data_IF_431675886383
#
_entry.id   IF_431675886383
#
_cell.length_a   1.000
_cell.length_b   1.000
_cell.length_c   1.000
_cell.angle_alpha   90.00
_cell.angle_beta   90.00
_cell.angle_gamma   90.00
#
_symmetry.space_group_name_H-M   'P 1'
#
loop_
_entity.id
_entity.type
_entity.pdbx_description
1 polymer ?
#
# COMPACT_ATOMS: atom_id res chain seq x y z
N UNK A 1 -23.98 -0.58 13.14
CA UNK A 1 -23.09 -0.31 12.35
C UNK A 1 -22.22 -1.26 12.18
N UNK A 2 -21.31 -1.64 11.78
CA UNK A 2 -20.30 -3.17 11.96
C UNK A 2 -18.90 -1.94 12.48
N UNK A 3 -18.33 -2.44 12.99
CA UNK A 3 -16.85 -1.93 13.47
C UNK A 3 -16.24 -2.05 12.26
N UNK A 4 -15.41 -0.82 11.81
CA UNK A 4 -14.07 -0.98 10.65
C UNK A 4 -13.12 -1.71 11.64
N UNK A 5 -12.36 -2.81 9.80
CA UNK A 5 -11.13 -3.43 10.44
C UNK A 5 -9.98 -2.36 9.90
N UNK A 6 -9.09 -1.98 11.13
CA UNK A 6 -8.37 -0.97 10.84
C UNK A 6 -6.87 -1.79 10.94
N UNK A 7 -5.96 -1.57 9.87
CA UNK A 7 -4.74 -1.90 10.21
C UNK A 7 -3.53 -1.14 9.77
N UNK A 8 -2.49 -1.35 10.29
CA UNK A 8 -1.04 -0.56 9.99
C UNK A 8 -0.50 -1.43 8.81
N UNK A 9 0.69 -0.29 8.34
CA UNK A 9 2.00 -0.84 7.66
C UNK A 9 3.28 -0.06 8.06
N UNK A 10 4.20 -0.88 7.99
CA UNK A 10 6.00 -0.65 8.54
C UNK A 10 5.77 0.80 7.69
N UNK A 11 5.80 1.39 7.04
CA UNK A 11 5.80 2.59 5.86
C UNK A 11 5.49 3.82 6.78
N UNK A 12 4.51 3.71 7.55
CA UNK A 12 3.93 4.50 8.57
C UNK A 12 5.00 4.78 9.34
N UNK A 13 6.17 3.96 9.83
CA UNK A 13 7.54 4.28 10.60
C UNK A 13 8.39 4.20 9.71
N UNK A 14 8.54 4.56 8.36
CA UNK A 14 10.01 4.56 7.73
C UNK A 14 10.24 3.36 7.15
N UNK A 15 9.82 2.53 7.68
CA UNK A 15 10.18 0.74 6.93
C UNK A 15 9.78 1.03 5.16
N UNK A 16 10.94 0.86 4.74
CA UNK A 16 10.40 0.56 3.15
C UNK A 16 12.01 -0.49 2.93
N UNK A 17 11.04 -0.62 1.15
CA UNK A 17 12.62 -1.96 0.63
C UNK A 17 13.28 -0.69 -0.10
N UNK A 18 12.88 0.40 -0.53
CA UNK A 18 14.39 1.04 -1.38
C UNK A 18 15.25 1.56 -0.82
N UNK A 19 16.57 1.07 -1.50
CA UNK A 19 17.78 1.32 -0.81
C UNK A 19 17.68 3.03 -0.49
N UNK A 20 18.99 3.44 1.05
CA UNK A 20 18.77 4.65 0.90
C UNK A 20 17.06 5.25 1.32
N UNK A 21 16.02 4.60 1.48
CA UNK A 21 14.74 5.53 1.65
C UNK A 21 15.14 6.62 2.95
N UNK A 22 15.95 6.31 4.08
CA UNK A 22 16.35 6.84 5.40
C UNK A 22 16.36 6.00 6.27
N UNK A 23 16.42 6.28 8.00
CA UNK A 23 16.95 5.27 8.57
C UNK A 23 15.24 4.36 9.13
N UNK A 24 15.77 3.51 8.82
CA UNK A 24 15.05 1.91 9.79
C UNK A 24 14.36 2.04 10.81
N UNK A 25 13.84 1.51 11.22
CA UNK A 25 13.13 1.43 12.79
C UNK A 25 12.93 0.23 12.88
N UNK A 26 13.49 -0.71 14.31
CA UNK A 26 13.70 -1.93 14.53
C UNK A 26 12.43 -2.47 14.48
N UNK A 27 12.22 -3.64 13.82
CA UNK A 27 10.62 -4.65 13.91
C UNK A 27 9.98 -4.23 15.32
N UNK A 28 10.49 -4.86 16.58
CA UNK A 28 10.04 -4.76 17.64
C UNK A 28 9.59 -3.22 18.31
N UNK A 29 10.33 -2.31 17.80
CA UNK A 29 9.41 -1.01 18.08
C UNK A 29 8.62 -0.97 17.16
N UNK A 30 8.59 -0.90 16.04
CA UNK A 30 7.32 -0.88 15.05
C UNK A 30 6.38 -1.52 15.71
N UNK A 31 6.47 -2.64 15.49
CA UNK A 31 4.99 -3.36 15.74
C UNK A 31 4.55 -3.18 17.73
N UNK A 32 5.19 -2.78 18.36
CA UNK A 32 4.76 -2.74 19.96
C UNK A 32 4.10 -1.19 19.60
N UNK A 33 4.49 0.04 18.69
CA UNK A 33 3.80 0.99 19.10
C UNK A 33 2.79 0.82 18.17
N UNK A 34 2.93 0.06 17.17
CA UNK A 34 1.41 -0.35 16.57
C UNK A 34 0.28 -0.68 17.18
N UNK A 35 0.54 -1.54 18.31
CA UNK A 35 -0.30 -2.34 19.38
C UNK A 35 -0.49 -1.33 20.53
N UNK A 36 0.60 -0.32 20.60
CA UNK A 36 -0.28 0.99 21.35
C UNK A 36 -0.98 1.42 20.79
N UNK A 37 -1.04 1.85 19.45
CA UNK A 37 -1.74 3.06 18.74
C UNK A 37 -3.22 2.29 18.61
N UNK A 38 -3.37 1.30 19.25
CA UNK A 38 -4.70 0.33 19.30
C UNK A 38 -5.19 -0.29 17.83
N UNK A 39 -4.00 -0.29 17.18
CA UNK A 39 -4.51 -1.39 16.12
C UNK A 39 -4.07 -3.13 16.34
N UNK A 40 -5.14 -3.99 15.49
CA UNK A 40 -4.57 -5.26 16.16
C UNK A 40 -4.22 -5.84 14.61
N UNK A 41 -4.07 -5.35 13.70
CA UNK A 41 -3.36 -5.64 12.59
C UNK A 41 -2.49 -4.95 11.90
N UNK A 42 -1.30 -5.69 11.12
CA UNK A 42 -0.83 -5.15 10.12
C UNK A 42 -0.20 -5.73 8.87
N UNK A 43 0.28 -5.19 7.58
CA UNK A 43 1.30 -5.49 6.82
C UNK A 43 2.64 -5.91 7.11
N UNK A 44 2.86 -6.78 6.20
CA UNK A 44 4.24 -7.68 6.85
C UNK A 44 4.92 -6.55 6.42
N UNK A 45 5.23 -5.59 6.07
CA UNK A 45 6.26 -4.39 5.60
C UNK A 45 7.65 -5.32 4.13
N UNK A 46 8.46 -4.96 4.25
CA UNK A 46 9.38 -5.44 3.43
C UNK A 46 10.24 -6.34 3.83
N UNK A 47 10.97 -7.03 2.64
CA UNK A 47 11.20 -8.29 2.88
C UNK A 47 12.71 -8.30 3.66
N UNK A 48 12.80 -8.86 4.66
CA UNK A 48 13.68 -9.02 5.53
C UNK A 48 14.11 -8.02 6.99
N UNK A 49 12.36 -7.10 7.00
CA UNK A 49 11.77 -6.63 8.20
C UNK A 49 11.44 -7.46 9.41
N UNK A 50 10.52 -8.36 8.82
CA UNK A 50 10.23 -9.52 9.59
C UNK A 50 11.10 -10.57 9.55
N UNK A 51 11.12 -11.92 10.42
CA UNK A 51 11.55 -13.37 9.71
C UNK A 51 11.33 -13.65 8.63
N UNK A 52 11.91 -14.40 8.03
CA UNK A 52 11.67 -15.18 7.00
C UNK A 52 11.16 -16.83 7.43
N UNK A 53 12.08 -17.34 8.32
CA UNK A 53 11.50 -18.45 8.48
C UNK A 53 10.21 -18.06 9.01
N UNK A 54 9.06 -19.39 8.58
CA UNK A 54 7.49 -18.82 8.78
C UNK A 54 7.16 -19.07 10.62
N UNK A 55 7.86 -19.80 11.40
CA UNK A 55 7.86 -20.40 12.83
C UNK A 55 7.68 -19.02 13.71
N UNK A 56 9.15 -18.90 12.97
CA UNK A 56 9.26 -17.41 13.75
C UNK A 56 8.77 -15.65 13.80
N UNK A 57 8.18 -15.96 12.18
CA UNK A 57 7.29 -14.77 11.93
C UNK A 57 5.84 -15.08 12.57
N UNK A 58 5.61 -16.27 12.62
CA UNK A 58 4.31 -16.75 13.42
C UNK A 58 4.31 -16.35 14.65
N UNK A 59 5.75 -16.50 15.92
CA UNK A 59 5.77 -16.61 17.08
C UNK A 59 5.65 -14.64 17.43
N UNK A 60 6.26 -14.05 16.51
CA UNK A 60 6.83 -12.28 16.58
C UNK A 60 5.32 -11.98 16.65
N UNK A 61 4.68 -11.93 15.59
CA UNK A 61 2.99 -11.84 15.09
C UNK A 61 2.32 -11.85 16.84
N UNK A 62 2.52 -13.00 16.95
CA UNK A 62 1.57 -13.82 18.00
C UNK A 62 2.11 -12.98 19.39
N UNK A 63 3.11 -12.82 19.85
CA UNK A 63 3.78 -11.79 20.30
C UNK A 63 3.38 -10.59 20.85
N UNK A 64 3.25 -9.69 19.49
CA UNK A 64 2.90 -8.69 19.29
C UNK A 64 1.10 -8.37 19.78
N UNK A 65 0.61 -9.43 19.04
CA UNK A 65 -1.03 -10.01 19.43
C UNK A 65 -1.60 -9.03 18.13
N UNK A 66 -1.08 -8.87 16.90
CA UNK A 66 -1.00 -8.60 15.73
C UNK A 66 -1.52 -9.80 14.47
N UNK A 67 -2.63 -9.57 13.64
CA UNK A 67 -2.58 -10.47 12.91
C UNK A 67 -2.47 -9.72 11.63
N UNK A 68 -1.84 -10.99 10.38
CA UNK A 68 -1.13 -9.90 9.34
C UNK A 68 -2.73 -10.17 8.69
N UNK A 69 -3.07 -9.37 7.61
CA UNK A 69 -3.52 -8.73 6.65
C UNK A 69 -3.23 -9.11 5.52
N UNK A 70 -2.00 -8.62 5.07
CA UNK A 70 -1.47 -8.32 3.47
C UNK A 70 0.07 -7.92 3.71
N UNK A 71 0.89 -7.98 2.37
CA UNK A 71 1.99 -7.29 2.47
C UNK A 71 2.16 -6.74 0.69
N UNK A 72 2.88 -5.69 0.59
CA UNK A 72 3.36 -5.16 -0.52
C UNK A 72 4.05 -6.41 -1.11
N UNK A 73 3.76 -6.38 -2.71
CA UNK A 73 4.48 -6.82 -3.51
C UNK A 73 4.67 -6.31 -4.88
N UNK A 74 6.01 -5.86 -5.01
CA UNK A 74 6.21 -5.47 -6.13
C UNK A 74 7.06 -6.26 -7.25
N UNK A 75 6.25 -6.29 -8.61
CA UNK A 75 6.21 -7.43 -9.16
C UNK A 75 6.65 -6.79 -10.65
N UNK A 76 7.64 -7.35 -11.75
CA UNK A 76 7.86 -6.51 -13.18
C UNK A 76 6.90 -7.66 -14.05
N UNK A 77 5.77 -6.83 -14.70
CA UNK A 77 4.70 -7.46 -15.12
C UNK A 77 5.11 -7.28 -16.74
N UNK A 78 5.99 -6.74 -17.23
CA UNK A 78 5.88 -6.33 -18.50
C UNK A 78 7.09 -6.91 -19.54
N UNK A 79 8.03 -7.08 -19.15
CA UNK A 79 9.35 -7.66 -19.82
C UNK A 79 9.17 -9.32 -20.28
N UNK A 80 9.51 -9.26 -21.30
CA UNK A 80 9.20 -10.55 -22.39
C UNK A 80 10.10 -11.99 -21.79
N UNK A 81 11.78 -11.61 -21.00
CA UNK A 81 12.04 -12.17 -20.85
C UNK A 81 12.29 -12.43 -19.03
N UNK A 82 11.41 -12.05 -18.30
CA UNK A 82 10.89 -12.22 -17.36
C UNK A 82 9.57 -13.02 -16.49
N UNK A 83 9.84 -14.01 -16.02
CA UNK A 83 8.42 -14.64 -15.57
C UNK A 83 8.00 -14.08 -13.98
N UNK A 84 7.10 -12.93 -14.14
CA UNK A 84 6.59 -12.45 -12.46
C UNK A 84 6.11 -13.30 -11.47
N UNK A 85 5.74 -15.11 -12.01
CA UNK A 85 5.81 -15.56 -10.77
C UNK A 85 6.72 -15.68 -9.97
N UNK A 86 8.11 -15.42 -10.59
CA UNK A 86 9.38 -15.72 -9.75
C UNK A 86 9.45 -14.55 -8.67
N UNK A 87 9.06 -13.57 -8.89
CA UNK A 87 8.92 -12.57 -7.98
C UNK A 87 8.00 -12.57 -6.71
N UNK A 88 6.76 -13.11 -7.10
CA UNK A 88 5.83 -13.49 -6.39
C UNK A 88 6.06 -14.91 -4.89
N UNK A 89 7.13 -15.85 -6.01
CA UNK A 89 6.81 -17.16 -4.89
C UNK A 89 7.49 -17.13 -3.17
N UNK A 90 8.41 -16.01 -3.13
CA UNK A 90 9.28 -15.74 -1.66
C UNK A 90 7.86 -14.60 -1.05
N UNK A 91 7.53 -13.94 -1.56
CA UNK A 91 6.44 -13.10 -0.61
C UNK A 91 5.22 -13.37 -0.26
N UNK A 92 4.55 -14.83 -1.51
CA UNK A 92 3.35 -15.62 -1.30
C UNK A 92 3.42 -16.33 -0.07
N UNK A 93 4.69 -16.91 -0.12
CA UNK A 93 5.14 -18.04 1.06
C UNK A 93 4.73 -17.80 2.36
N UNK A 94 5.53 -16.38 2.65
CA UNK A 94 5.72 -15.69 3.95
C UNK A 94 4.14 -14.81 3.89
N UNK A 95 3.52 -14.58 3.43
CA UNK A 95 1.65 -14.17 3.57
C UNK A 95 1.20 -15.45 3.66
N UNK A 96 0.97 -16.44 3.16
CA UNK A 96 0.29 -17.58 3.24
C UNK A 96 0.85 -17.96 4.83
N UNK A 97 1.97 -17.92 5.39
CA UNK A 97 2.46 -18.60 6.40
C UNK A 97 1.78 -17.68 7.87
N UNK A 98 2.05 -16.13 7.75
CA UNK A 98 1.50 -15.64 8.44
C UNK A 98 0.00 -14.95 8.37
N UNK A 99 -0.86 -16.06 7.83
CA UNK A 99 -1.77 -15.59 7.45
C UNK A 99 -2.76 -14.74 7.36
N UNK A 100 -2.04 -13.82 6.34
CA UNK A 100 -2.59 -12.85 5.44
C UNK A 100 -3.93 -13.38 4.70
N UNK A 101 -5.26 -12.87 4.27
CA UNK A 101 -5.90 -12.80 3.42
C UNK A 101 -5.41 -11.75 2.03
N UNK A 102 -4.34 -11.17 1.61
CA UNK A 102 -4.39 -9.89 0.92
C UNK A 102 -2.68 -10.42 0.65
N UNK A 103 -2.56 -10.37 -1.44
CA UNK A 103 -1.76 -9.72 -1.80
C UNK A 103 -1.59 -8.73 -2.71
N UNK A 104 -0.81 -7.27 -1.92
CA UNK A 104 -1.07 -6.19 -2.58
C UNK A 104 0.23 -6.20 -3.86
N UNK A 105 -0.31 -6.38 -5.57
CA UNK A 105 0.96 -6.00 -6.22
C UNK A 105 0.84 -4.69 -6.66
N UNK A 106 2.84 -4.62 -6.75
CA UNK A 106 2.64 -3.00 -7.18
C UNK A 106 3.46 -3.40 -8.73
N UNK A 107 3.15 -3.06 -9.52
CA UNK A 107 3.50 -3.10 -11.25
C UNK A 107 5.04 -2.50 -11.23
N UNK A 108 6.18 -2.82 -10.24
CA UNK A 108 7.84 -2.50 -10.60
C UNK A 108 7.52 -2.28 -11.90
N UNK A 109 8.98 -1.31 -12.26
CA UNK A 109 9.46 -1.21 -13.52
C UNK A 109 10.79 -2.28 -13.13
N UNK A 110 10.95 -2.74 -12.79
CA UNK A 110 12.41 -3.02 -12.36
C UNK A 110 13.56 -2.46 -12.14
N UNK A 111 14.11 -1.44 -11.82
CA UNK A 111 14.83 -0.48 -11.35
C UNK A 111 14.11 -0.19 -9.79
N UNK A 112 15.52 0.51 -8.82
CA UNK A 112 15.66 0.65 -7.50
C UNK A 112 14.47 2.33 -7.93
N UNK A 113 13.81 2.36 -6.80
CA UNK A 113 13.25 3.87 -6.34
C UNK A 113 11.85 4.08 -7.03
N UNK A 114 11.20 4.85 -6.49
CA UNK A 114 9.18 5.68 -7.07
C UNK A 114 10.02 6.96 -8.08
N UNK A 115 10.60 7.41 -8.26
CA UNK A 115 11.28 8.81 -8.85
C UNK A 115 11.04 8.42 -10.49
N UNK A 116 11.07 7.55 -11.03
CA UNK A 116 11.17 7.39 -12.53
C UNK A 116 10.35 6.09 -13.55
N UNK A 117 9.78 6.14 -13.87
CA UNK A 117 9.35 5.06 -14.73
C UNK A 117 9.24 4.90 -16.21
N UNK A 118 9.43 3.89 -16.58
CA UNK A 118 9.73 3.69 -18.35
C UNK A 118 8.32 3.81 -18.84
N UNK A 119 8.28 4.09 -20.37
CA UNK A 119 6.78 4.05 -21.06
C UNK A 119 6.51 3.10 -21.94
N UNK A 120 5.69 1.82 -21.88
CA UNK A 120 5.51 1.05 -22.17
C UNK A 120 4.53 1.04 -23.43
N UNK A 121 4.88 0.39 -23.86
CA UNK A 121 4.09 0.09 -25.53
C UNK A 121 2.99 -1.01 -25.58
N UNK A 122 2.24 -1.16 -26.42
CA UNK A 122 1.27 -1.65 -26.53
C UNK A 122 1.41 -3.69 -25.88
N UNK A 123 2.63 -3.77 -26.57
CA UNK A 123 2.25 -5.28 -26.16
C UNK A 123 2.88 -5.41 -25.36
N UNK A 124 3.79 -4.67 -24.26
CA UNK A 124 4.17 -4.50 -23.26
C UNK A 124 2.69 -4.41 -22.15
N UNK A 125 1.53 -3.87 -22.32
CA UNK A 125 1.30 -3.41 -21.71
C UNK A 125 -0.16 -4.45 -21.63
N UNK A 126 -0.16 -5.32 -22.96
CA UNK A 126 -0.85 -6.52 -23.05
C UNK A 126 -0.26 -7.66 -22.32
N UNK A 127 1.36 -7.61 -22.24
CA UNK A 127 1.50 -8.44 -21.61
C UNK A 127 1.30 -8.37 -19.96
N UNK A 128 1.53 -6.94 -19.47
CA UNK A 128 1.06 -6.91 -17.84
C UNK A 128 -0.29 -6.97 -17.93
N UNK A 129 -1.27 -6.57 -18.62
CA UNK A 129 -2.55 -7.01 -18.20
C UNK A 129 -2.90 -8.45 -17.94
N UNK A 130 -2.27 -9.32 -18.53
CA UNK A 130 -2.24 -11.30 -18.66
C UNK A 130 -1.52 -11.35 -17.86
N UNK A 131 -0.69 -11.26 -17.29
CA UNK A 131 -0.07 -11.36 -16.33
C UNK A 131 -0.52 -11.05 -14.80
N UNK A 132 -0.97 -10.05 -15.13
CA UNK A 132 -1.79 -9.63 -13.46
C UNK A 132 -3.29 -10.67 -13.48
N UNK A 133 -3.97 -11.15 -14.03
CA UNK A 133 -4.77 -12.04 -14.39
C UNK A 133 -4.31 -13.70 -14.06
N UNK A 134 -3.34 -13.40 -14.37
CA UNK A 134 -2.53 -15.23 -14.06
C UNK A 134 -1.68 -14.76 -12.78
N UNK A 135 -1.49 -13.79 -12.12
CA UNK A 135 -0.75 -13.84 -10.97
C UNK A 135 -2.06 -14.15 -9.76
N UNK A 136 -3.03 -13.24 -10.24
CA UNK A 136 -4.42 -13.59 -8.98
C UNK A 136 -5.04 -14.65 -9.08
N UNK A 137 -4.48 -15.54 -10.70
CA UNK A 137 -4.80 -16.57 -10.36
C UNK A 137 -3.84 -17.62 -9.27
N UNK A 138 -2.41 -17.64 -9.43
CA UNK A 138 -1.65 -18.39 -8.45
C UNK A 138 -2.25 -18.08 -7.03
N UNK A 139 -2.19 -16.80 -6.97
CA UNK A 139 -2.69 -16.21 -5.28
C UNK A 139 -3.88 -16.32 -4.90
N UNK A 140 -4.81 -16.99 -5.78
CA UNK A 140 -6.51 -17.27 -5.76
C UNK A 140 -6.12 -18.72 -5.08
N UNK A 141 -5.03 -19.65 -5.85
CA UNK A 141 -4.91 -21.34 -5.71
C UNK A 141 -4.49 -21.17 -4.23
N UNK A 142 -3.42 -20.37 -3.57
CA UNK A 142 -2.80 -20.44 -2.05
C UNK A 142 -3.95 -19.66 -1.20
N UNK A 143 -5.52 -19.55 -1.67
CA UNK A 143 -6.09 -18.58 -0.59
C UNK A 143 -6.27 -17.96 -0.11
N UNK A 144 -5.55 -17.13 -1.07
CA UNK A 144 -5.20 -15.18 -0.85
C UNK A 144 -6.36 -14.60 -2.19
N UNK A 145 -6.36 -13.49 -1.52
CA UNK A 145 -6.51 -12.32 -3.02
C UNK A 145 -5.67 -11.46 -3.44
N UNK A 146 -5.19 -11.73 -4.39
CA UNK A 146 -4.45 -10.53 -5.19
C UNK A 146 -5.44 -9.15 -5.88
N UNK A 147 -4.63 -7.93 -5.34
CA UNK A 147 -5.14 -7.34 -5.73
C UNK A 147 -3.95 -6.09 -6.36
N UNK A 148 -4.36 -4.80 -7.29
CA UNK A 148 -3.24 -4.36 -7.75
C UNK A 148 -3.35 -2.69 -7.12
N UNK A 149 -2.08 -2.73 -6.43
CA UNK A 149 -1.61 -1.46 -6.16
C UNK A 149 -1.45 -0.33 -7.28
N UNK A 150 -2.53 0.35 -7.44
CA UNK A 150 -1.68 1.75 -8.45
C UNK A 150 -0.48 2.53 -7.41
N UNK A 151 0.68 2.96 -8.10
CA UNK A 151 1.51 3.35 -7.21
C UNK A 151 2.23 4.37 -8.06
N UNK A 152 2.86 5.23 -7.52
CA UNK A 152 4.11 6.56 -7.94
C UNK A 152 4.71 5.71 -8.18
N UNK A 153 5.57 5.94 -9.50
CA UNK A 153 6.77 5.25 -9.67
C UNK A 153 6.90 4.44 -10.46
N UNK A 154 5.12 2.96 -10.42
CA UNK A 154 5.38 2.51 -10.94
C UNK A 154 4.58 2.04 -12.06
N UNK A 155 4.47 1.33 -13.18
CA UNK A 155 3.99 1.24 -14.03
C UNK A 155 2.37 1.71 -14.08
N UNK A 156 1.78 1.48 -13.25
CA UNK A 156 0.61 1.72 -13.46
C UNK A 156 0.31 2.98 -12.10
N UNK A 157 0.43 3.59 -12.54
CA UNK A 157 0.32 5.23 -11.55
C UNK A 157 -1.02 6.25 -12.15
N UNK A 158 -0.59 6.35 -13.39
CA UNK A 158 -1.84 7.69 -13.78
C UNK A 158 -3.29 7.02 -13.96
N UNK A 159 -4.05 8.34 -14.06
CA UNK A 159 -5.59 7.51 -14.43
C UNK A 159 -5.54 7.14 -15.79
N UNK A 160 -4.77 7.12 -16.60
CA UNK A 160 -4.61 6.56 -17.97
C UNK A 160 -4.00 4.90 -18.03
N UNK A 161 -3.25 4.97 -17.05
CA UNK A 161 -2.78 3.71 -16.82
C UNK A 161 -4.27 2.44 -15.60
N UNK A 162 -4.77 3.35 -14.49
CA UNK A 162 -5.56 2.73 -13.92
C UNK A 162 -6.92 2.14 -15.32
N UNK A 163 -7.28 3.33 -16.05
CA UNK A 163 -8.16 2.74 -16.50
C UNK A 163 -7.76 1.34 -17.85
N UNK A 164 -6.82 1.58 -18.32
CA UNK A 164 -6.13 0.02 -18.95
C UNK A 164 -6.18 -0.80 -18.22
N UNK A 165 -6.02 -0.97 -16.66
CA UNK A 165 -6.01 -1.95 -16.22
C UNK A 165 -7.34 -2.57 -15.81
N UNK A 166 -8.28 -1.58 -15.50
CA UNK A 166 -9.82 -1.91 -15.45
C UNK A 166 -10.14 -1.93 -16.54
N UNK A 167 -10.12 -1.71 -17.62
CA UNK A 167 -10.79 -2.45 -18.85
C UNK A 167 -9.87 -3.57 -19.60
N UNK A 168 -8.42 -4.17 -19.05
CA UNK A 168 -8.26 -4.74 -19.55
C UNK A 168 -8.09 -6.05 -18.69
N UNK A 169 -8.31 -5.82 -17.61
CA UNK A 169 -8.02 -7.15 -16.20
C UNK A 169 -9.24 -7.37 -15.62
N UNK A 170 -9.79 -8.22 -14.96
CA UNK A 170 -10.14 -8.61 -13.67
C UNK A 170 -10.06 -8.43 -12.40
N UNK A 171 -9.10 -7.90 -12.05
CA UNK A 171 -7.90 -7.98 -11.06
C UNK A 171 -8.81 -7.10 -9.82
N UNK A 172 -9.06 -7.46 -8.71
CA UNK A 172 -9.47 -5.96 -8.00
C UNK A 172 -8.45 -5.00 -7.40
N UNK A 173 -8.84 -3.72 -7.00
CA UNK A 173 -7.68 -2.57 -6.58
C UNK A 173 -7.57 -3.01 -5.60
N UNK A 174 -6.13 -2.58 -4.56
CA UNK A 174 -5.87 -1.49 -3.32
C UNK A 174 -6.26 -0.26 -3.66
N UNK A 175 -6.87 0.35 -3.17
CA UNK A 175 -7.19 1.58 -3.13
C UNK A 175 -6.37 2.51 -2.11
N UNK A 176 -5.70 2.71 -3.23
CA UNK A 176 -4.46 4.21 -2.22
C UNK A 176 -5.26 5.74 -2.40
N UNK A 177 -5.00 6.37 -1.25
CA UNK A 177 -5.87 7.39 -1.82
C UNK A 177 -4.65 8.54 -1.98
N UNK A 178 -3.17 8.00 -0.98
CA UNK A 178 -2.20 9.36 -1.85
C UNK A 178 -2.04 8.89 -2.67
N UNK A 179 -1.74 7.76 -3.24
CA UNK A 179 -0.69 7.68 -4.75
C UNK A 179 -1.79 7.76 -5.62
N UNK A 180 -2.91 7.68 -5.63
CA UNK A 180 -4.12 7.51 -6.80
C UNK A 180 -4.24 9.34 -6.92
N UNK A 181 -4.08 10.00 -5.42
CA UNK A 181 -3.43 11.47 -6.07
C UNK A 181 -2.75 11.95 -6.78
N UNK A 182 -1.48 11.74 -6.17
CA UNK A 182 -0.33 12.11 -6.56
C UNK A 182 -0.55 11.77 -8.29
N UNK A 183 -1.08 10.47 -8.29
CA UNK A 183 -0.84 10.33 -9.98
C UNK A 183 -1.91 11.06 -10.92
N UNK A 184 -2.77 11.84 -10.25
CA UNK A 184 -3.69 12.45 -10.79
C UNK A 184 -5.23 11.95 -10.87
N UNK A 185 -5.73 11.06 -10.51
CA UNK A 185 -6.61 9.97 -10.18
C UNK A 185 -7.58 10.51 -8.54
N UNK A 186 -8.33 10.50 -9.00
CA UNK A 186 -9.13 11.53 -7.53
C UNK A 186 -9.95 9.88 -7.06
N UNK A 187 -9.27 9.43 -5.79
CA UNK A 187 -9.74 8.33 -4.94
C UNK A 187 -11.12 8.10 -4.84
N UNK A 188 -11.60 9.64 -4.74
CA UNK A 188 -13.29 9.54 -4.15
C UNK A 188 -14.09 9.16 -5.46
N UNK A 189 -13.78 9.87 -6.40
CA UNK A 189 -14.46 9.72 -7.80
C UNK A 189 -13.93 8.55 -8.45
N UNK A 190 -12.77 7.53 -8.03
CA UNK A 190 -12.56 5.88 -8.47
C UNK A 190 -13.39 5.19 -7.21
N UNK A 191 -13.21 5.56 -6.65
CA UNK A 191 -14.26 4.50 -5.54
C UNK A 191 -15.61 4.53 -5.74
N UNK A 192 -16.36 5.36 -6.28
CA UNK A 192 -17.88 5.98 -6.97
C UNK A 192 -17.99 5.22 -7.98
N UNK A 193 -17.37 4.82 -8.86
CA UNK A 193 -16.91 4.52 -10.14
C UNK A 193 -16.88 2.47 -10.35
N UNK A 194 -16.15 2.54 -9.47
CA UNK A 194 -15.99 0.96 -9.91
C UNK A 194 -15.35 0.53 -7.82
N UNK A 195 -16.88 0.81 -6.83
CA UNK A 195 -17.26 0.23 -5.68
C UNK A 195 -16.23 -1.31 -5.97
N UNK A 196 -17.06 -1.93 -6.37
CA UNK A 196 -16.84 -4.02 -6.70
C UNK A 196 -15.70 -4.14 -6.83
N UNK A 197 -14.59 -3.13 -7.25
CA UNK A 197 -13.81 -3.49 -7.98
C UNK A 197 -12.52 -3.47 -7.01
N UNK A 198 -12.79 -2.35 -6.01
CA UNK A 198 -11.90 -1.88 -4.74
C UNK A 198 -12.22 -3.31 -3.57
N UNK A 199 -11.20 -4.11 -3.09
CA UNK A 199 -10.88 -5.05 -2.24
C UNK A 199 -10.03 -5.21 -1.08
N UNK A 200 -9.48 -3.96 -1.00
CA UNK A 200 -8.35 -3.80 -0.19
C UNK A 200 -8.09 -2.25 -0.45
N UNK A 201 -7.72 -1.10 0.62
CA UNK A 201 -7.38 0.05 1.29
C UNK A 201 -5.97 0.54 2.19
N UNK A 202 -5.33 1.23 1.08
CA UNK A 202 -4.48 2.04 1.74
C UNK A 202 -4.58 3.60 2.11
N UNK A 203 -4.79 3.85 3.15
CA UNK A 203 -5.99 5.18 3.63
C UNK A 203 -4.22 6.45 3.84
N UNK A 204 -3.80 7.35 3.00
CA UNK A 204 -2.83 7.87 2.73
C UNK A 204 -3.80 9.24 2.99
N UNK A 205 -3.35 10.35 3.68
CA UNK A 205 -3.73 12.10 3.11
C UNK A 205 -2.75 12.18 2.90
N UNK A 206 -2.76 13.65 1.98
CA UNK A 206 -1.70 14.26 1.16
C UNK A 206 -1.82 15.71 1.53
N UNK A 207 -1.25 16.47 1.53
CA UNK A 207 -0.72 18.10 1.24
C UNK A 207 -0.79 18.41 -0.39
N UNK A 208 -1.96 18.57 -1.11
CA UNK A 208 -2.21 18.63 -2.18
C UNK A 208 -0.97 19.68 -3.20
N UNK A 209 -0.71 20.61 -2.21
CA UNK A 209 0.55 21.75 -3.20
C UNK A 209 1.59 20.72 -3.27
N UNK A 210 2.34 19.86 -2.50
CA UNK A 210 3.20 19.51 -2.56
C UNK A 210 3.06 18.43 -3.52
N UNK A 211 1.73 16.86 -3.71
CA UNK A 211 1.32 16.45 -4.76
C UNK A 211 1.56 17.12 -5.97
N UNK A 212 1.14 18.07 -6.09
CA UNK A 212 1.42 18.82 -7.35
C UNK A 212 2.37 19.56 -7.59
N UNK A 213 3.42 19.58 -7.00
CA UNK A 213 4.82 19.59 -7.61
C UNK A 213 5.78 18.43 -7.93
N UNK A 214 5.12 17.85 -7.52
CA UNK A 214 5.38 15.67 -7.97
C UNK A 214 4.53 15.79 -9.35
N UNK A 215 3.62 16.33 -9.66
CA UNK A 215 2.75 16.16 -11.42
C UNK A 215 3.46 17.18 -12.00
N UNK A 216 3.90 18.08 -11.56
CA UNK A 216 4.83 18.98 -12.34
C UNK A 216 6.01 18.81 -13.11
N UNK A 217 6.72 17.76 -12.18
CA UNK A 217 7.99 17.54 -11.89
C UNK A 217 9.22 18.80 -11.38
N UNK A 218 8.53 19.41 -10.76
CA UNK A 218 9.22 20.42 -9.94
C UNK A 218 9.64 19.69 -8.61
N UNK A 219 9.65 18.61 -7.75
CA UNK A 219 9.97 17.70 -7.02
C UNK A 219 10.09 16.29 -7.50
N UNK A 220 10.87 15.69 -7.24
CA UNK A 220 10.50 13.80 -7.11
C UNK A 220 9.53 13.84 -6.02
N UNK A 221 9.40 12.37 -6.10
CA UNK A 221 8.56 11.63 -5.35
C UNK A 221 9.11 11.47 -4.15
N UNK A 222 10.62 11.16 -3.95
CA UNK A 222 11.17 11.05 -2.68
C UNK A 222 11.29 12.52 -1.61
N UNK A 223 11.84 13.14 -3.02
CA UNK A 223 12.00 15.15 -2.31
C UNK A 223 10.20 15.34 -1.74
N UNK A 224 9.60 15.41 -2.58
CA UNK A 224 8.17 15.66 -1.77
C UNK A 224 7.75 14.77 -0.47
N UNK A 225 8.05 13.46 -0.62
CA UNK A 225 7.64 12.64 0.72
C UNK A 225 8.99 13.44 2.12
N UNK A 226 9.58 13.59 1.96
CA UNK A 226 10.76 14.35 2.60
C UNK A 226 10.47 15.39 2.86
N UNK A 227 9.66 16.25 2.34
CA UNK A 227 9.53 17.49 2.63
C UNK A 227 7.88 17.68 3.43
N UNK A 228 7.20 16.34 3.93
CA UNK A 228 6.09 16.19 4.46
C UNK A 228 5.01 16.11 4.19
N UNK A 229 4.64 15.69 2.61
CA UNK A 229 3.39 15.20 1.78
C UNK A 229 2.39 14.67 2.04
N UNK A 230 2.66 13.68 2.77
CA UNK A 230 2.15 12.78 3.51
C UNK A 230 1.56 13.26 4.71
N UNK A 231 0.71 13.04 5.33
CA UNK A 231 -0.14 13.94 6.68
C UNK A 231 -1.04 13.14 7.61
N UNK A 232 -1.21 12.86 8.90
CA UNK A 232 -2.24 12.19 9.18
C UNK A 232 -3.69 12.41 8.58
N UNK A 233 -4.24 11.60 8.38
CA UNK A 233 -5.66 11.12 8.25
C UNK A 233 -6.22 12.29 8.50
N UNK A 234 -7.19 13.37 8.07
CA UNK A 234 -7.87 14.41 8.40
C UNK A 234 -7.13 15.69 8.44
N UNK A 235 -6.05 15.46 8.16
CA UNK A 235 -5.31 16.96 8.05
C UNK A 235 -4.74 17.28 6.77
N UNK A 236 -4.63 16.54 5.72
CA UNK A 236 -4.61 16.86 4.24
C UNK A 236 -5.95 16.82 3.48
N UNK A 237 -5.10 16.98 2.25
CA UNK A 237 -6.60 17.49 1.40
C UNK A 237 -7.58 16.43 0.65
N UNK A 238 -7.12 15.26 0.93
CA UNK A 238 -8.16 14.01 0.25
C UNK A 238 -9.58 13.60 1.41
N UNK A 239 -10.52 13.64 1.01
CA UNK A 239 -11.55 12.86 1.31
C UNK A 239 -11.51 11.72 1.85
N UNK A 240 -11.11 11.91 2.71
CA UNK A 240 -11.05 10.16 3.75
C UNK A 240 -12.18 9.82 3.94
N UNK A 241 -13.08 10.52 4.90
CA UNK A 241 -14.36 10.59 4.96
C UNK A 241 -15.31 9.94 4.19
N UNK A 242 -15.56 10.64 3.16
CA UNK A 242 -16.43 10.33 1.76
C UNK A 242 -16.03 9.46 0.92
N UNK A 243 -14.48 8.51 1.26
CA UNK A 243 -14.50 7.49 0.63
C UNK A 243 -14.83 6.33 1.28
N UNK A 244 -14.18 6.56 2.37
CA UNK A 244 -14.80 5.33 3.84
C UNK A 244 -16.49 5.17 3.83
N UNK A 245 -16.91 6.61 3.66
CA UNK A 245 -18.59 6.30 3.42
C UNK A 245 -18.83 5.75 1.85
N UNK A 246 -18.84 5.54 0.77
CA UNK A 246 -18.88 5.33 -0.77
C UNK A 246 -18.38 3.66 -0.30
N UNK A 247 -16.72 3.31 -0.13
CA UNK A 247 -16.75 1.80 0.09
C UNK A 247 -17.54 0.87 1.30
N UNK A 248 -18.24 1.94 2.70
CA UNK A 248 -19.03 0.93 3.41
C UNK A 248 -20.53 1.00 2.78
N UNK A 249 -20.83 1.98 2.56
CA UNK A 249 -22.12 2.12 1.61
C UNK A 249 -22.47 1.16 1.20
N UNK A 250 -21.20 0.50 -0.32
CA UNK A 250 -20.80 -0.35 -1.04
C UNK A 250 -21.02 -1.68 -0.54
N UNK A 251 -20.35 -2.07 0.81
CA UNK A 251 -20.40 -3.80 1.16
C UNK A 251 -18.69 -4.00 1.04
N UNK A 252 -18.17 -2.81 0.69
CA UNK A 252 -16.72 -3.03 1.65
C UNK A 252 -16.78 -3.53 3.30
N UNK A 253 -15.96 -4.83 2.94
CA UNK A 253 -15.75 -5.42 4.70
C UNK A 253 -14.45 -6.09 4.67
N UNK A 254 -13.45 -5.10 3.51
CA UNK A 254 -11.89 -5.44 3.62
C UNK A 254 -11.51 -4.73 5.26
N UNK A 255 -10.19 -4.40 4.90
CA UNK A 255 -8.77 -3.66 6.01
C UNK A 255 -8.65 -2.01 5.23
N UNK A 256 -9.11 -1.44 6.06
CA UNK A 256 -8.66 0.18 6.35
C UNK A 256 -7.08 0.11 6.92
N UNK A 257 -6.48 -0.30 6.07
CA UNK A 257 -4.42 0.35 6.06
C UNK A 257 -4.56 1.49 6.02
N UNK A 258 -3.67 1.88 7.35
CA UNK A 258 -3.24 2.94 7.25
C UNK A 258 -2.21 3.13 6.98
N UNK A 259 -1.31 4.10 6.40
CA UNK A 259 0.21 4.23 5.65
C UNK A 259 0.12 5.81 5.42
N UNK A 260 1.21 5.92 5.97
CA UNK A 260 1.86 7.64 5.99
C UNK A 260 3.59 7.07 5.28
N UNK A 261 3.68 7.59 4.26
CA UNK A 261 4.82 7.41 4.19
C UNK A 261 5.73 8.34 4.54
N UNK A 262 6.97 7.72 5.33
CA UNK A 262 7.93 8.71 6.16
C UNK A 262 9.26 8.28 5.86
N UNK A 263 10.02 9.85 6.08
CA UNK A 263 11.44 9.21 5.71
C UNK A 263 11.86 9.98 6.64
N UNK A 264 12.90 8.92 7.45
CA UNK A 264 13.57 9.31 8.94
C UNK A 264 14.71 9.77 8.72
N UNK A 265 15.27 10.75 8.83
CA UNK A 265 16.90 11.12 8.80
C UNK A 265 17.64 10.62 10.00
N UNK A 266 17.21 10.10 11.09
CA UNK A 266 17.67 9.24 11.97
C UNK A 266 16.94 8.85 13.12
N UNK A 267 16.91 7.92 14.64
CA UNK A 267 16.10 7.36 15.07
C UNK A 267 15.65 8.77 15.79
N UNK A 268 14.14 8.82 15.67
CA UNK A 268 13.67 9.56 16.72
C UNK A 268 13.65 9.57 18.24
N UNK A 269 13.79 10.91 18.43
CA UNK A 269 14.19 11.32 20.33
C UNK A 269 13.08 11.05 20.58
N UNK A 270 12.00 11.23 20.35
CA UNK A 270 10.67 11.38 21.13
C UNK A 270 9.67 10.20 20.45
N UNK A 271 8.44 10.15 20.48
CA UNK A 271 7.38 9.41 20.11
C UNK A 271 7.55 9.06 18.23
N UNK A 272 7.92 10.19 18.10
CA UNK A 272 8.28 10.02 16.35
C UNK A 272 6.97 9.58 15.52
N UNK A 273 6.81 8.80 14.52
CA UNK A 273 5.84 8.64 13.75
C UNK A 273 4.34 7.93 14.60
N UNK A 274 4.60 7.33 15.26
CA UNK A 274 3.54 6.57 16.28
C UNK A 274 2.50 7.63 16.14
N UNK A 275 2.94 9.24 16.91
CA UNK A 275 1.98 10.35 17.40
C UNK A 275 1.47 10.18 16.00
N UNK A 276 1.39 10.64 14.68
CA UNK A 276 0.97 10.66 13.42
C UNK A 276 -0.19 9.62 13.28
N UNK A 277 0.57 8.27 13.65
CA UNK A 277 -0.31 7.27 13.33
C UNK A 277 -1.82 7.17 14.75
N UNK A 278 -1.28 7.74 15.83
CA UNK A 278 -2.69 7.78 16.43
C UNK A 278 -3.49 8.78 16.23
N UNK A 279 -3.22 10.26 15.48
CA UNK A 279 -3.94 10.65 15.37
C UNK A 279 -4.87 10.11 14.21
N UNK A 280 -4.75 9.61 13.56
CA UNK A 280 -4.89 8.89 12.47
C UNK A 280 -5.98 7.83 12.95
N UNK A 281 -5.53 7.22 13.33
CA UNK A 281 -6.46 5.94 14.37
C UNK A 281 -7.86 6.75 14.51
N UNK A 282 -7.38 7.62 15.44
CA UNK A 282 -8.09 8.64 15.84
C UNK A 282 -9.54 9.18 15.03
N UNK A 283 -8.81 9.78 14.46
CA UNK A 283 -10.25 10.46 13.14
C UNK A 283 -10.36 9.16 12.04
N UNK A 284 -10.29 7.75 11.89
CA UNK A 284 -10.74 7.24 11.41
C UNK A 284 -11.87 6.69 12.86
N UNK A 285 -11.49 6.29 13.67
CA UNK A 285 -12.87 6.15 14.93
C UNK A 285 -13.89 7.08 14.53
N UNK A 286 -13.75 8.30 14.68
CA UNK A 286 -14.35 9.46 14.86
C UNK A 286 -15.62 9.61 13.37
N UNK A 287 -15.00 9.41 12.56
CA UNK A 287 -15.59 9.37 11.12
C UNK A 287 -16.91 8.07 11.10
N UNK A 288 -16.16 6.79 11.55
CA UNK A 288 -16.92 5.69 11.29
C UNK A 288 -17.89 5.46 12.44
N UNK A 289 -18.03 6.06 13.64
CA UNK A 289 -18.88 6.15 14.60
C UNK A 289 -20.30 6.95 14.63
#
# INVERSE_FOLDING_TARGET
>A
MSTIKIAGAPISWGVCEVPGWGFQLDPDRVLTEMRGAGLTATELGPEGFLPTDTEELKAVLREKDLACVGGFVPVVLFKEDHDPADDLAGPLESLVAAGAGVVVLAAATGADGYDSRPVLDDAQWARLVANLDRLAAIVAERGLLAVLHPHVGTIVETRADVDRVLQGSSIKLCLDTGHLLIGGTDPLELAKAVPNRIAHTHLKDVDAALAAKVQSGELTYTEAVKAGMYTPLGTGDVDVAGIVSVLRDNGFDGWFVLEQDTILDGEPTGEGPVRDVVASVAYLRQITA
#
